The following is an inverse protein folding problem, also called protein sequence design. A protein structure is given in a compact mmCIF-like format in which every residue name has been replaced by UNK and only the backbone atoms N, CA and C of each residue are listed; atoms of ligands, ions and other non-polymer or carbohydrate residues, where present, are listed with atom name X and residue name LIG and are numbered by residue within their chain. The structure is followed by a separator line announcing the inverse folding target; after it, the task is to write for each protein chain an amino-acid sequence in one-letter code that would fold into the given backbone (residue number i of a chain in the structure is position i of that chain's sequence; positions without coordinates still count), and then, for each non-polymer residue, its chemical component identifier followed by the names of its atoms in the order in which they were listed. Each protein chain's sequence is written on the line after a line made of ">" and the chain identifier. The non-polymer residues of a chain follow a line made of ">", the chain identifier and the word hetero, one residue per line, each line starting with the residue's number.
data_IF_095080260991
#
_entry.id   IF_095080260991
#
_cell.length_a   1.000
_cell.length_b   1.000
_cell.length_c   1.000
_cell.angle_alpha   90.00
_cell.angle_beta   90.00
_cell.angle_gamma   90.00
#
_symmetry.space_group_name_H-M   'P 1'
#
loop_
_entity.id
_entity.type
_entity.pdbx_description
1 polymer ?
#
# COMPACT_ATOMS: atom_id res chain seq x y z
N UNK A 1 50.15 29.19 -12.97
CA UNK A 1 49.84 28.63 -11.45
C UNK A 1 48.61 29.27 -10.44
N UNK A 2 47.48 28.98 -10.20
CA UNK A 2 46.95 27.56 -9.46
C UNK A 2 45.30 27.85 -9.46
N UNK A 3 45.04 26.53 -10.04
CA UNK A 3 43.68 26.09 -9.86
C UNK A 3 42.50 27.07 -9.84
N UNK A 4 41.50 26.71 -10.42
CA UNK A 4 40.01 26.79 -10.40
C UNK A 4 39.65 25.69 -10.11
N UNK A 5 39.28 25.68 -8.53
CA UNK A 5 38.61 24.67 -7.78
C UNK A 5 37.11 23.83 -8.35
N UNK A 6 37.20 23.28 -9.36
CA UNK A 6 36.44 22.26 -9.65
C UNK A 6 35.16 21.95 -8.81
N UNK A 7 33.86 22.48 -7.96
CA UNK A 7 32.65 22.58 -7.32
C UNK A 7 31.99 21.17 -7.73
N UNK A 8 32.81 20.17 -7.13
CA UNK A 8 31.74 19.10 -7.08
C UNK A 8 30.45 18.81 -6.62
N UNK A 9 29.15 19.27 -8.06
CA UNK A 9 28.23 19.14 -8.03
C UNK A 9 27.79 17.42 -7.01
N UNK A 10 27.53 17.92 -5.87
CA UNK A 10 26.97 16.89 -5.08
C UNK A 10 25.65 16.55 -6.08
N UNK A 11 25.61 15.01 -6.36
CA UNK A 11 24.29 14.68 -7.17
C UNK A 11 23.65 14.62 -6.08
N UNK A 12 22.72 15.63 -6.15
CA UNK A 12 20.94 15.51 -5.78
C UNK A 12 20.36 13.92 -6.05
N UNK A 13 20.64 13.30 -4.89
CA UNK A 13 19.90 12.03 -4.59
C UNK A 13 18.60 12.13 -5.29
N UNK A 14 17.67 11.99 -6.62
CA UNK A 14 16.47 11.76 -7.50
C UNK A 14 16.14 10.59 -6.63
N UNK A 15 14.97 10.95 -5.86
CA UNK A 15 13.73 9.84 -5.23
C UNK A 15 13.80 8.86 -6.34
N UNK A 16 13.35 7.81 -6.52
CA UNK A 16 13.09 6.95 -7.63
C UNK A 16 11.50 6.95 -7.70
N UNK A 17 10.88 6.90 -8.74
CA UNK A 17 9.39 6.63 -9.24
C UNK A 17 8.89 5.37 -8.28
N UNK A 18 7.98 5.84 -7.65
CA UNK A 18 6.86 4.93 -6.77
C UNK A 18 6.84 3.77 -7.39
N UNK A 19 6.58 3.66 -8.59
CA UNK A 19 6.48 2.30 -9.10
C UNK A 19 8.37 1.44 -8.99
N UNK A 20 9.11 2.39 -8.78
CA UNK A 20 10.93 2.15 -8.89
C UNK A 20 11.01 0.94 -7.61
N UNK A 21 10.09 1.59 -6.69
CA UNK A 21 10.43 1.70 -4.89
C UNK A 21 9.43 0.18 -4.73
N UNK A 22 8.01 0.50 -5.47
CA UNK A 22 7.31 -0.91 -5.31
C UNK A 22 8.09 -2.24 -5.87
N UNK A 23 8.77 -2.31 -7.13
CA UNK A 23 8.94 -3.23 -7.84
C UNK A 23 10.90 -3.24 -7.09
N UNK A 24 11.37 -2.65 -6.35
CA UNK A 24 12.88 -2.99 -5.59
C UNK A 24 12.32 -3.85 -4.42
N UNK A 25 10.99 -3.49 -4.18
CA UNK A 25 10.98 -4.22 -2.65
C UNK A 25 9.77 -5.35 -2.34
N UNK A 26 9.68 -5.57 -4.18
CA UNK A 26 9.11 -7.36 -4.53
C UNK A 26 10.64 -8.06 -4.61
N UNK A 27 11.55 -7.34 -5.23
CA UNK A 27 13.02 -7.90 -5.43
C UNK A 27 13.25 -8.40 -3.90
N UNK A 28 13.66 -7.28 -3.04
CA UNK A 28 14.53 -7.66 -2.04
C UNK A 28 13.09 -8.61 -1.49
N UNK A 29 12.31 -8.83 -0.81
CA UNK A 29 11.22 -10.08 -0.54
C UNK A 29 11.94 -11.12 -1.60
N UNK A 30 12.01 -11.00 -3.03
CA UNK A 30 11.81 -12.24 -3.17
C UNK A 30 13.76 -13.32 -2.97
N UNK A 31 14.60 -11.56 -2.83
CA UNK A 31 15.47 -12.39 -2.40
C UNK A 31 15.64 -13.29 -0.86
N UNK A 32 14.66 -12.00 -0.12
CA UNK A 32 14.91 -12.54 1.45
C UNK A 32 14.16 -13.94 1.63
N UNK A 33 13.25 -14.64 0.44
CA UNK A 33 12.83 -15.97 0.91
C UNK A 33 13.74 -17.35 0.66
N UNK A 34 15.06 -16.54 0.38
CA UNK A 34 16.38 -17.69 0.12
C UNK A 34 17.01 -17.66 1.38
N UNK A 35 17.06 -17.03 2.10
CA UNK A 35 17.96 -16.44 3.61
C UNK A 35 17.23 -16.98 4.47
N UNK A 36 15.92 -16.52 4.09
CA UNK A 36 14.99 -17.25 5.80
C UNK A 36 14.49 -18.51 6.03
N UNK A 37 14.43 -19.34 6.79
CA UNK A 37 14.48 -20.68 6.79
C UNK A 37 12.43 -20.50 6.88
N UNK A 38 11.88 -21.55 6.20
CA UNK A 38 10.69 -21.35 6.19
C UNK A 38 9.80 -22.39 7.85
N UNK A 39 9.55 -22.02 8.64
CA UNK A 39 8.71 -22.65 9.58
C UNK A 39 7.22 -22.64 10.35
N UNK A 40 6.64 -23.60 10.83
CA UNK A 40 5.19 -23.66 11.00
C UNK A 40 4.92 -23.95 12.70
N UNK A 41 3.97 -23.30 13.05
CA UNK A 41 3.79 -23.84 14.18
C UNK A 41 2.23 -24.80 14.26
N UNK A 42 1.97 -25.62 14.47
CA UNK A 42 1.14 -26.52 15.06
C UNK A 42 -0.51 -26.10 15.67
N UNK A 43 -1.70 -26.61 14.58
CA UNK A 43 -2.46 -25.66 15.41
C UNK A 43 -3.55 -27.10 15.67
N UNK A 44 -4.61 -26.62 16.74
CA UNK A 44 -5.27 -27.71 17.45
C UNK A 44 -6.06 -26.79 17.90
N UNK A 45 -7.47 -27.81 17.97
CA UNK A 45 -8.83 -27.59 18.19
C UNK A 45 -8.88 -27.79 20.05
N UNK A 46 -9.25 -26.61 20.53
CA UNK A 46 -9.37 -26.61 21.57
C UNK A 46 -10.77 -26.56 21.95
N UNK A 47 -11.28 -27.88 22.77
CA UNK A 47 -12.74 -28.79 22.72
C UNK A 47 -13.16 -27.63 23.91
N UNK A 48 -12.68 -26.79 24.80
CA UNK A 48 -13.74 -26.06 25.77
C UNK A 48 -13.85 -24.86 24.90
N UNK A 49 -13.48 -24.06 23.99
CA UNK A 49 -13.62 -22.88 23.28
C UNK A 49 -13.98 -23.40 21.96
N UNK A 50 -13.56 -24.10 21.63
CA UNK A 50 -14.09 -24.55 20.19
C UNK A 50 -13.00 -23.59 19.09
N UNK A 51 -12.27 -22.58 19.65
CA UNK A 51 -11.45 -22.43 18.68
C UNK A 51 -10.08 -23.10 18.26
N UNK A 52 -9.47 -22.66 17.01
CA UNK A 52 -8.33 -23.44 17.07
C UNK A 52 -7.19 -22.88 17.43
N UNK A 53 -6.45 -23.08 17.81
CA UNK A 53 -5.07 -22.51 19.55
C UNK A 53 -4.38 -22.82 18.50
N UNK A 54 -2.82 -21.87 18.78
CA UNK A 54 -1.58 -22.29 18.02
C UNK A 54 -0.94 -23.18 19.13
N UNK A 55 -0.28 -24.33 18.80
CA UNK A 55 0.64 -24.38 19.60
C UNK A 55 1.89 -24.07 20.24
N UNK A 56 2.14 -23.03 21.22
CA UNK A 56 3.72 -22.56 21.04
C UNK A 56 5.04 -23.60 21.36
N UNK A 57 4.84 -24.91 21.22
CA UNK A 57 5.90 -25.54 21.60
C UNK A 57 6.22 -26.68 20.33
N UNK A 58 5.38 -26.66 19.31
CA UNK A 58 5.12 -27.24 18.48
C UNK A 58 6.13 -26.41 16.92
N UNK A 59 6.94 -25.02 17.07
CA UNK A 59 7.50 -24.80 16.29
C UNK A 59 8.50 -25.84 15.37
N UNK A 60 8.18 -26.17 14.08
CA UNK A 60 9.38 -27.12 12.79
C UNK A 60 9.66 -26.39 11.82
N UNK A 61 10.57 -26.47 10.92
CA UNK A 61 10.96 -26.16 9.79
C UNK A 61 10.23 -26.88 8.69
N UNK A 62 9.43 -26.46 7.80
CA UNK A 62 9.12 -27.20 6.43
C UNK A 62 10.06 -26.58 5.78
N UNK A 63 9.15 -27.49 4.42
CA UNK A 63 10.09 -27.75 3.45
C UNK A 63 10.36 -26.11 2.51
N UNK A 64 11.35 -25.36 2.54
CA UNK A 64 11.93 -24.53 1.61
C UNK A 64 11.34 -24.44 0.81
N UNK A 65 9.77 -23.26 0.11
CA UNK A 65 9.41 -23.04 -1.17
C UNK A 65 10.35 -21.67 -1.64
N UNK A 66 11.24 -21.65 -2.29
CA UNK A 66 12.14 -20.14 -2.47
C UNK A 66 11.14 -19.72 -3.56
N UNK A 67 10.59 -18.45 -3.62
CA UNK A 67 10.84 -17.79 -4.76
C UNK A 67 11.49 -17.60 -6.04
N UNK A 68 10.81 -18.03 -7.78
CA UNK A 68 11.69 -18.53 -8.26
C UNK A 68 11.29 -16.89 -9.15
N UNK A 69 12.29 -16.50 -10.47
CA UNK A 69 11.85 -14.85 -11.00
C UNK A 69 10.73 -15.21 -11.21
N UNK A 70 10.23 -16.72 -12.34
CA UNK A 70 9.17 -16.40 -12.99
C UNK A 70 8.09 -16.27 -12.17
N UNK A 71 7.56 -16.90 -10.88
CA UNK A 71 7.11 -16.72 -9.81
C UNK A 71 7.12 -15.46 -8.70
N UNK A 72 7.76 -14.76 -9.14
CA UNK A 72 7.78 -13.57 -8.42
C UNK A 72 7.57 -12.63 -9.38
N UNK A 73 7.71 -12.36 -11.00
CA UNK A 73 6.59 -11.89 -11.81
C UNK A 73 5.02 -12.28 -12.01
N UNK A 74 4.65 -13.43 -11.90
CA UNK A 74 3.46 -14.21 -11.56
C UNK A 74 2.97 -13.42 -10.26
N UNK A 75 3.51 -13.12 -9.03
CA UNK A 75 2.98 -12.78 -7.67
C UNK A 75 2.31 -11.38 -8.11
N UNK A 76 2.64 -10.52 -9.31
CA UNK A 76 2.67 -9.14 -9.89
C UNK A 76 0.91 -9.33 -10.08
N UNK A 77 0.46 -9.61 -10.96
CA UNK A 77 -1.12 -10.33 -11.56
C UNK A 77 -1.65 -11.10 -10.65
N UNK A 78 -0.93 -11.56 -9.44
CA UNK A 78 -1.74 -12.52 -8.05
C UNK A 78 -2.13 -10.98 -7.15
N UNK A 79 -1.27 -10.29 -7.20
CA UNK A 79 -1.23 -9.24 -6.39
C UNK A 79 -2.44 -8.36 -7.05
N UNK A 80 -3.20 -8.17 -7.72
CA UNK A 80 -3.81 -7.27 -9.13
C UNK A 80 -5.43 -7.62 -8.31
N UNK A 81 -5.40 -9.36 -8.89
CA UNK A 81 -6.92 -9.92 -8.42
C UNK A 81 -6.90 -9.66 -7.33
N UNK A 82 -5.75 -10.14 -5.60
CA UNK A 82 -6.30 -10.01 -4.71
C UNK A 82 -6.98 -8.42 -4.31
N UNK A 83 -6.43 -7.60 -4.75
CA UNK A 83 -6.30 -5.99 -4.63
C UNK A 83 -7.52 -5.31 -5.42
N UNK A 84 -8.01 -6.42 -6.49
CA UNK A 84 -9.13 -5.58 -7.23
C UNK A 84 -10.47 -5.13 -7.24
N UNK A 85 -10.77 -5.54 -5.92
CA UNK A 85 -11.79 -5.34 -4.99
C UNK A 85 -11.55 -3.65 -4.49
N UNK A 86 -11.00 -3.28 -4.53
CA UNK A 86 -10.22 -1.78 -3.91
C UNK A 86 -9.88 -1.24 -5.21
N UNK A 87 -9.69 -1.92 -6.28
CA UNK A 87 -9.41 -1.09 -7.38
C UNK A 87 -10.74 -0.72 -8.47
N UNK A 88 -11.22 -1.30 -8.54
CA UNK A 88 -12.87 -1.17 -8.80
C UNK A 88 -13.93 -0.21 -7.88
N UNK A 89 -13.29 -0.22 -6.68
CA UNK A 89 -14.23 0.74 -5.27
C UNK A 89 -13.46 2.18 -6.06
N UNK A 90 -12.45 2.15 -6.15
CA UNK A 90 -11.53 3.57 -6.38
C UNK A 90 -12.02 3.75 -7.72
N UNK A 91 -12.37 3.14 -8.98
CA UNK A 91 -12.81 3.45 -9.54
C UNK A 91 -14.16 4.32 -10.20
N UNK A 92 -15.12 3.36 -8.96
CA UNK A 92 -16.73 3.98 -9.05
C UNK A 92 -16.45 4.53 -8.58
N UNK A 93 -15.79 5.14 -7.11
CA UNK A 93 -15.55 6.47 -6.53
C UNK A 93 -15.55 7.35 -6.93
N UNK A 94 -14.45 7.61 -8.01
CA UNK A 94 -13.53 8.62 -9.05
C UNK A 94 -14.88 8.75 -9.67
N UNK A 95 -15.22 7.43 -10.75
CA UNK A 95 -15.65 8.22 -11.77
C UNK A 95 -17.58 9.03 -11.00
N UNK A 96 -18.08 8.70 -10.13
CA UNK A 96 -19.02 9.36 -9.23
C UNK A 96 -18.85 10.90 -8.83
N UNK A 97 -17.57 10.93 -8.47
CA UNK A 97 -17.10 12.26 -7.62
C UNK A 97 -16.80 12.75 -9.11
N UNK A 98 -16.46 12.39 -10.22
CA UNK A 98 -16.23 12.98 -11.76
C UNK A 98 -17.71 13.34 -12.39
N UNK A 99 -18.64 13.00 -12.44
CA UNK A 99 -19.80 13.41 -12.74
C UNK A 99 -20.57 13.98 -11.80
N UNK A 100 -20.32 14.23 -10.25
CA UNK A 100 -20.91 14.90 -9.26
C UNK A 100 -20.05 16.48 -9.59
N UNK A 101 -18.50 16.33 -9.67
CA UNK A 101 -18.35 17.79 -9.89
C UNK A 101 -18.35 18.50 -11.06
N UNK A 102 -18.51 17.03 -12.39
CA UNK A 102 -19.01 17.82 -13.56
C UNK A 102 -20.03 18.44 -13.50
N UNK A 103 -21.09 17.94 -12.76
CA UNK A 103 -22.29 18.64 -12.35
C UNK A 103 -22.51 20.24 -11.73
N UNK A 104 -21.70 20.29 -11.08
CA UNK A 104 -21.43 21.35 -10.00
C UNK A 104 -22.27 21.42 -8.85
N UNK A 105 -22.37 20.03 -8.44
CA UNK A 105 -23.00 19.82 -7.72
C UNK A 105 -22.49 20.32 -6.47
N UNK A 106 -21.23 20.02 -5.83
CA UNK A 106 -20.52 19.98 -4.91
C UNK A 106 -19.88 21.67 -4.84
N UNK A 107 -19.66 22.73 -5.61
CA UNK A 107 -19.90 23.72 -5.83
C UNK A 107 -21.04 24.80 -5.76
N UNK A 108 -22.42 23.85 -5.63
CA UNK A 108 -23.46 24.43 -5.13
C UNK A 108 -23.73 23.89 -3.55
N UNK A 109 -23.65 23.15 -3.44
CA UNK A 109 -23.50 22.41 -1.88
C UNK A 109 -22.80 23.77 -1.15
N UNK A 110 -21.25 23.40 -1.31
CA UNK A 110 -20.36 24.79 -0.52
C UNK A 110 -21.13 26.20 -0.62
N UNK A 111 -21.40 26.21 -1.75
CA UNK A 111 -21.92 27.67 -1.90
C UNK A 111 -23.33 28.14 -0.80
N UNK A 112 -24.31 26.66 -0.96
CA UNK A 112 -25.50 27.35 -0.14
C UNK A 112 -25.18 26.58 1.66
N UNK A 113 -24.23 25.82 1.71
CA UNK A 113 -23.83 25.76 3.10
C UNK A 113 -23.23 27.10 3.38
N UNK A 114 -22.41 27.73 2.76
CA UNK A 114 -21.68 29.81 3.16
C UNK A 114 -22.65 30.08 3.46
N UNK A 115 -23.96 30.21 2.36
CA UNK A 115 -25.16 30.81 2.92
C UNK A 115 -26.06 31.06 3.84
N UNK A 116 -26.13 29.57 4.25
CA UNK A 116 -26.62 29.00 5.11
C UNK A 116 -26.11 29.82 6.62
N UNK A 117 -24.51 29.68 6.44
CA UNK A 117 -24.04 30.23 7.63
C UNK A 117 -23.80 31.63 7.93
N UNK A 118 -24.20 32.74 6.78
CA UNK A 118 -24.34 33.72 6.49
C UNK A 118 -24.70 34.89 8.21
N UNK A 119 -23.94 35.34 8.70
CA UNK A 119 -24.29 35.89 9.87
C UNK A 119 -24.24 35.10 11.19
N UNK A 120 -23.95 33.99 11.20
CA UNK A 120 -23.07 33.19 12.25
C UNK A 120 -21.60 32.65 12.16
N UNK A 121 -20.85 33.57 11.23
CA UNK A 121 -19.65 33.26 11.35
C UNK A 121 -18.37 32.87 12.36
N UNK A 122 -19.05 33.05 13.42
CA UNK A 122 -18.52 32.21 14.62
C UNK A 122 -17.91 31.02 14.58
N UNK A 123 -18.96 30.00 14.55
CA UNK A 123 -19.33 28.83 14.05
C UNK A 123 -18.55 28.05 12.89
N UNK A 124 -18.07 29.26 12.34
CA UNK A 124 -17.21 28.34 10.98
C UNK A 124 -15.51 28.71 10.83
N UNK A 125 -15.08 29.06 11.75
CA UNK A 125 -13.77 29.01 11.90
C UNK A 125 -13.51 28.83 13.42
N UNK A 126 -12.92 27.69 13.55
CA UNK A 126 -12.22 27.69 14.94
C UNK A 126 -11.07 28.74 15.25
#
# INVERSE_FOLDING_TARGET
>A
MLVEAGSERKKRFKVPHTYVILFSVVILATIMTYVLPAGVYDRYKDDRTGRTLVDAASYHHVERTPVSVFKMFESIPKGMKETAEIIFFIFICGGAFSIIQATGAIDGAIGKAVLGLKGKEKLMIP
#
